data_IF_269073820072
#
_entry.id   IF_269073820072
#
_cell.length_a   1.000
_cell.length_b   1.000
_cell.length_c   1.000
_cell.angle_alpha   90.00
_cell.angle_beta   90.00
_cell.angle_gamma   90.00
#
_symmetry.space_group_name_H-M   'P 1'
#
loop_
_entity.id
_entity.type
_entity.pdbx_description
1 polymer ?
#
# COMPACT_ATOMS: atom_id res chain seq x y z
N UNK A 1 -21.16 -0.34 -18.67
CA UNK A 1 -19.81 -1.32 -18.43
C UNK A 1 -18.99 -1.87 -19.45
N UNK A 2 -17.89 -2.10 -19.85
CA UNK A 2 -16.80 -1.89 -21.11
C UNK A 2 -16.40 -3.67 -21.43
N UNK A 3 -16.16 -4.36 -19.97
CA UNK A 3 -15.68 -5.60 -19.96
C UNK A 3 -14.12 -5.73 -21.03
N UNK A 4 -14.18 -6.88 -21.11
CA UNK A 4 -12.66 -7.12 -21.99
C UNK A 4 -12.57 -6.47 -23.16
N UNK A 5 -13.57 -6.56 -23.94
CA UNK A 5 -13.59 -5.53 -25.08
C UNK A 5 -13.24 -4.73 -25.17
N UNK A 6 -13.95 -3.53 -24.42
CA UNK A 6 -13.70 -2.04 -24.52
C UNK A 6 -12.62 -2.01 -23.68
N UNK A 7 -11.93 -2.69 -22.58
CA UNK A 7 -10.78 -2.65 -22.00
C UNK A 7 -9.57 -2.74 -23.23
N UNK A 8 -9.57 -3.73 -23.94
CA UNK A 8 -8.84 -3.87 -25.35
C UNK A 8 -8.73 -2.43 -26.40
N UNK A 9 -10.26 -1.79 -26.97
CA UNK A 9 -10.29 -0.71 -27.34
C UNK A 9 -9.53 0.75 -26.72
N UNK A 10 -9.91 0.52 -25.27
CA UNK A 10 -9.16 1.81 -24.92
C UNK A 10 -7.48 1.65 -24.93
N UNK A 11 -7.66 0.37 -24.52
CA UNK A 11 -5.72 0.49 -24.19
C UNK A 11 -5.18 0.69 -25.84
N UNK A 12 -5.35 0.54 -27.09
CA UNK A 12 -5.52 0.76 -28.11
C UNK A 12 -5.53 2.72 -28.42
N UNK A 13 -5.81 3.23 -27.56
CA UNK A 13 -5.77 4.53 -27.59
C UNK A 13 -5.05 5.47 -26.44
N UNK A 14 -3.73 4.22 -25.74
CA UNK A 14 -2.87 5.12 -24.35
C UNK A 14 -2.00 5.51 -25.24
N UNK A 15 -1.70 5.09 -26.20
CA UNK A 15 -0.31 5.31 -27.21
C UNK A 15 -0.65 6.42 -27.67
N UNK A 16 -2.02 6.78 -28.12
CA UNK A 16 -2.06 7.84 -28.60
C UNK A 16 -2.21 9.77 -28.16
N UNK A 17 -1.86 9.40 -26.79
CA UNK A 17 -1.95 9.82 -25.78
C UNK A 17 -1.14 10.08 -24.77
N UNK A 18 0.31 10.48 -25.06
CA UNK A 18 1.80 10.22 -24.38
C UNK A 18 1.66 11.50 -23.50
N UNK A 19 0.63 12.41 -23.52
CA UNK A 19 0.90 13.58 -22.66
C UNK A 19 -0.29 13.72 -21.49
N UNK A 20 -0.62 12.87 -21.54
CA UNK A 20 -2.00 12.75 -20.17
C UNK A 20 -1.48 12.48 -19.36
N UNK A 21 -1.55 12.72 -17.84
CA UNK A 21 -1.72 12.76 -16.75
C UNK A 21 -2.85 12.53 -15.68
N UNK A 22 -3.71 12.42 -16.05
CA UNK A 22 -4.88 12.05 -15.24
C UNK A 22 -5.41 10.84 -16.27
N UNK A 23 -5.38 9.34 -15.59
CA UNK A 23 -5.87 8.67 -16.36
C UNK A 23 -6.96 7.39 -14.84
N UNK A 24 -8.23 7.64 -15.26
CA UNK A 24 -9.09 6.82 -14.86
C UNK A 24 -9.86 5.81 -15.57
N UNK A 25 -9.69 4.25 -15.52
CA UNK A 25 -10.12 2.99 -16.10
C UNK A 25 -10.48 2.11 -14.85
N UNK A 26 -11.69 2.73 -14.09
CA UNK A 26 -12.49 2.14 -13.08
C UNK A 26 -13.73 1.53 -12.79
N UNK A 27 -14.22 0.50 -12.50
CA UNK A 27 -15.45 -0.06 -12.50
C UNK A 27 -15.89 -0.67 -14.38
N UNK A 28 -14.88 -1.04 -14.43
CA UNK A 28 -15.23 -1.16 -16.49
C UNK A 28 -15.64 -2.58 -16.15
N UNK A 29 -15.59 -3.55 -15.62
CA UNK A 29 -15.64 -4.92 -15.16
C UNK A 29 -14.59 -5.73 -16.28
N UNK A 30 -13.50 -4.69 -16.44
CA UNK A 30 -12.69 -5.82 -17.49
C UNK A 30 -11.82 -7.15 -15.97
N UNK A 31 -11.75 -8.41 -16.90
CA UNK A 31 -11.63 -9.79 -16.46
C UNK A 31 -9.82 -9.26 -17.05
N UNK A 32 -9.60 -10.47 -16.20
CA UNK A 32 -7.77 -11.14 -16.13
C UNK A 32 -7.37 -10.24 -18.01
N UNK A 33 -8.07 -10.67 -19.04
CA UNK A 33 -7.88 -10.29 -20.90
C UNK A 33 -7.49 -8.81 -20.61
N UNK A 34 -8.60 -8.22 -20.40
CA UNK A 34 -8.59 -6.71 -20.78
C UNK A 34 -7.81 -6.14 -20.05
N UNK A 35 -7.99 -5.99 -18.76
CA UNK A 35 -7.06 -5.83 -17.36
C UNK A 35 -5.79 -5.73 -17.78
N UNK A 36 -5.16 -6.99 -18.35
CA UNK A 36 -3.62 -7.20 -18.98
C UNK A 36 -3.52 -6.32 -19.85
N UNK A 37 -4.34 -6.37 -21.19
CA UNK A 37 -4.06 -5.40 -22.24
C UNK A 37 -3.84 -3.99 -22.36
N UNK A 38 -4.74 -3.52 -20.95
CA UNK A 38 -4.94 -2.23 -20.90
C UNK A 38 -3.78 -2.11 -19.68
N UNK A 39 -3.39 -2.77 -18.81
CA UNK A 39 -1.74 -2.44 -18.25
C UNK A 39 -0.43 -2.60 -19.03
N UNK A 40 -0.78 -3.11 -19.98
CA UNK A 40 0.56 -3.14 -20.74
C UNK A 40 0.99 -2.43 -21.09
N UNK A 41 -0.65 -1.92 -21.96
CA UNK A 41 -0.88 -0.12 -22.78
C UNK A 41 -0.18 0.89 -22.27
N UNK A 42 -0.04 0.86 -20.42
CA UNK A 42 0.49 1.92 -19.42
C UNK A 42 1.67 2.37 -19.85
N UNK A 43 2.30 1.62 -20.21
CA UNK A 43 4.06 2.28 -20.14
C UNK A 43 4.16 3.11 -21.69
N UNK A 44 2.95 3.47 -22.06
CA UNK A 44 3.06 4.64 -23.31
C UNK A 44 2.90 6.28 -22.02
N UNK A 45 2.65 6.00 -21.19
CA UNK A 45 2.08 7.14 -20.70
C UNK A 45 2.86 7.33 -19.50
N UNK A 46 3.87 8.15 -19.91
CA UNK A 46 5.20 8.58 -18.85
C UNK A 46 5.22 9.88 -18.27
N UNK A 47 3.82 10.36 -18.72
CA UNK A 47 3.60 11.80 -17.78
C UNK A 47 2.91 11.96 -17.12
N UNK A 48 2.29 10.55 -16.90
CA UNK A 48 1.12 10.07 -15.83
C UNK A 48 1.38 10.75 -14.41
N UNK A 49 0.61 11.65 -14.16
CA UNK A 49 0.07 11.91 -12.40
C UNK A 49 -0.62 11.21 -11.78
N UNK A 50 -1.48 10.88 -12.34
CA UNK A 50 -3.05 10.07 -11.57
C UNK A 50 -3.14 9.08 -12.32
N UNK A 51 -3.24 7.38 -11.46
CA UNK A 51 -4.06 6.52 -12.09
C UNK A 51 -4.57 5.82 -11.13
N UNK A 52 -5.83 5.87 -11.61
CA UNK A 52 -6.98 5.15 -10.94
C UNK A 52 -7.24 3.88 -11.78
N UNK A 53 -7.20 2.65 -11.39
CA UNK A 53 -7.42 1.22 -12.13
C UNK A 53 -8.42 0.63 -11.36
N UNK A 54 -8.74 1.06 -10.20
CA UNK A 54 -10.15 0.38 -9.44
C UNK A 54 -10.91 -0.49 -9.71
N UNK A 55 -11.84 -1.39 -9.52
CA UNK A 55 -12.80 -2.40 -9.40
C UNK A 55 -12.48 -2.69 -10.94
N UNK A 56 -11.03 -3.61 -10.88
CA UNK A 56 -11.09 -4.44 -12.08
C UNK A 56 -10.58 -5.70 -11.82
N UNK A 57 -10.66 -6.77 -12.26
CA UNK A 57 -9.87 -7.87 -12.00
C UNK A 57 -8.04 -8.01 -12.76
N UNK A 58 -6.94 -7.78 -12.30
CA UNK A 58 -5.85 -7.51 -12.53
C UNK A 58 -5.00 -8.91 -12.33
N UNK A 59 -5.13 -9.19 -11.31
CA UNK A 59 -4.87 -10.55 -10.97
C UNK A 59 -3.22 -10.34 -10.91
N UNK A 60 -2.63 -11.45 -9.95
CA UNK A 60 -1.19 -10.92 -9.82
C UNK A 60 -0.52 -10.47 -11.20
N UNK A 61 -0.55 -11.41 -12.64
CA UNK A 61 0.21 -10.85 -13.68
C UNK A 61 -0.37 -9.79 -14.47
N UNK A 62 -1.42 -8.83 -14.00
CA UNK A 62 -2.03 -7.87 -14.00
C UNK A 62 -1.11 -6.79 -13.16
N UNK A 63 -0.69 -7.04 -12.24
CA UNK A 63 0.29 -6.39 -11.30
C UNK A 63 1.09 -6.27 -11.48
N UNK A 64 2.22 -7.26 -12.21
CA UNK A 64 3.71 -7.22 -12.43
C UNK A 64 3.28 -6.31 -13.75
N UNK A 65 2.34 -6.32 -14.91
CA UNK A 65 2.36 -5.46 -16.10
C UNK A 65 2.48 -3.68 -15.55
N UNK A 66 1.42 -3.63 -15.08
CA UNK A 66 1.35 -2.51 -13.79
C UNK A 66 2.79 -1.79 -13.17
N UNK A 67 2.95 -2.89 -12.88
CA UNK A 67 4.87 -2.61 -12.18
C UNK A 67 5.46 -2.46 -12.81
N UNK A 68 5.56 -2.88 -14.45
CA UNK A 68 6.56 -2.72 -15.44
C UNK A 68 6.57 -1.20 -16.26
N UNK A 69 4.99 -0.62 -15.65
CA UNK A 69 4.83 0.80 -16.63
C UNK A 69 5.09 1.27 -15.68
N UNK A 70 4.50 1.37 -14.33
CA UNK A 70 4.95 2.49 -13.49
C UNK A 70 6.26 2.92 -12.64
N UNK A 71 7.10 2.13 -13.05
CA UNK A 71 8.62 2.14 -13.00
C UNK A 71 9.10 2.97 -13.99
N UNK A 72 8.42 3.44 -15.06
CA UNK A 72 8.92 4.49 -15.86
C UNK A 72 7.94 5.93 -15.63
N UNK A 73 7.32 5.79 -14.73
CA UNK A 73 6.32 6.90 -14.14
C UNK A 73 6.61 8.07 -12.93
N UNK A 74 7.89 8.48 -12.94
CA UNK A 74 8.27 9.52 -12.10
C UNK A 74 7.54 10.22 -11.01
N UNK A 75 6.64 10.61 -11.97
CA UNK A 75 5.60 11.90 -11.64
C UNK A 75 4.12 11.84 -11.05
N UNK A 76 3.78 10.16 -10.66
CA UNK A 76 3.00 9.70 -10.09
C UNK A 76 2.77 10.22 -8.77
N UNK A 77 1.46 11.17 -8.39
CA UNK A 77 1.35 11.47 -7.37
C UNK A 77 0.12 10.92 -6.81
N UNK A 78 -0.23 9.92 -7.36
CA UNK A 78 -1.94 9.50 -6.75
C UNK A 78 -1.89 7.85 -7.79
N UNK A 79 -2.22 6.57 -7.08
CA UNK A 79 -2.40 5.28 -7.55
C UNK A 79 -3.36 4.96 -6.39
N UNK A 80 -4.41 4.75 -7.27
CA UNK A 80 -5.58 3.70 -6.69
C UNK A 80 -6.12 2.37 -7.69
N UNK A 81 -5.71 1.53 -6.70
CA UNK A 81 -5.83 0.28 -7.14
C UNK A 81 -6.93 -0.86 -6.33
N UNK A 82 -7.51 -0.12 -6.09
CA UNK A 82 -8.86 -0.53 -4.50
C UNK A 82 -9.66 -1.69 -5.77
N UNK A 83 -9.55 -2.61 -4.91
CA UNK A 83 -10.51 -3.90 -5.70
C UNK A 83 -9.96 -4.30 -7.32
N UNK A 84 -8.87 -4.56 -6.88
CA UNK A 84 -7.82 -5.02 -8.61
C UNK A 84 -7.43 -6.54 -8.24
N UNK A 85 -7.64 -6.97 -7.19
CA UNK A 85 -7.40 -8.60 -6.68
C UNK A 85 -5.85 -8.70 -7.61
N UNK A 86 -4.82 -7.65 -6.87
CA UNK A 86 -3.57 -7.94 -7.29
C UNK A 86 -2.91 -9.30 -6.56
N UNK A 87 -3.48 -9.14 -5.35
CA UNK A 87 -2.68 -10.34 -4.36
C UNK A 87 -1.43 -9.45 -4.24
N UNK A 88 -0.33 -10.46 -3.00
CA UNK A 88 0.70 -10.45 -2.54
C UNK A 88 1.63 -10.00 -3.81
N UNK A 89 1.70 -11.29 -4.93
CA UNK A 89 3.02 -11.20 -6.33
C UNK A 89 3.22 -9.51 -6.59
N UNK A 90 1.77 -9.24 -7.14
CA UNK A 90 0.77 -8.05 -7.70
C UNK A 90 1.57 -6.54 -7.24
N UNK A 91 1.26 -6.38 -5.50
CA UNK A 91 1.77 -5.72 -4.91
C UNK A 91 3.04 -5.83 -4.69
N UNK A 92 3.65 -6.62 -4.10
CA UNK A 92 5.73 -6.58 -4.52
C UNK A 92 6.17 -6.24 -5.47
N UNK A 93 5.59 -6.67 -6.81
CA UNK A 93 5.87 -6.26 -8.47
C UNK A 93 5.58 -4.17 -8.29
N UNK A 94 4.38 -4.32 -8.08
CA UNK A 94 4.39 -2.56 -7.94
C UNK A 94 4.76 -2.17 -6.60
N UNK A 95 5.07 -2.02 -5.44
CA UNK A 95 5.96 -1.37 -4.60
C UNK A 95 7.33 -1.18 -4.84
N UNK A 96 7.79 -2.24 -5.35
CA UNK A 96 9.49 -2.65 -5.93
C UNK A 96 9.20 -1.46 -7.26
N UNK A 97 8.54 -1.53 -7.71
CA UNK A 97 8.73 -0.60 -8.96
C UNK A 97 8.23 1.03 -8.79
N UNK A 98 7.29 0.94 -8.33
CA UNK A 98 7.31 2.95 -7.69
C UNK A 98 8.43 3.06 -6.82
N UNK A 99 9.24 2.24 -5.91
CA UNK A 99 10.62 2.57 -5.54
C UNK A 99 11.72 3.06 -6.24
N UNK A 100 11.88 1.82 -6.98
CA UNK A 100 13.05 1.57 -8.37
C UNK A 100 12.57 2.82 -8.67
N UNK A 101 11.36 2.75 -9.11
CA UNK A 101 11.19 4.27 -10.56
C UNK A 101 11.36 5.62 -10.21
N UNK A 102 11.26 5.40 -9.08
CA UNK A 102 11.39 7.16 -8.17
C UNK A 102 10.09 7.61 -7.92
N UNK A 103 9.00 7.45 -8.26
CA UNK A 103 7.77 7.69 -7.83
C UNK A 103 7.18 8.01 -6.21
N UNK A 104 7.95 6.77 -5.84
CA UNK A 104 7.33 6.61 -4.21
C UNK A 104 7.80 8.00 -3.44
N UNK A 105 8.77 8.85 -3.93
CA UNK A 105 9.41 10.29 -3.36
C UNK A 105 8.33 11.23 -3.81
N UNK A 106 7.54 11.39 -4.87
CA UNK A 106 6.22 11.73 -5.31
C UNK A 106 4.59 11.37 -4.81
N UNK A 107 4.86 10.53 -4.69
CA UNK A 107 3.39 9.93 -4.45
C UNK A 107 2.75 10.85 -2.93
N UNK A 108 1.35 11.05 -3.50
CA UNK A 108 0.89 11.67 -2.07
C UNK A 108 -0.46 10.60 -1.29
N UNK A 109 -0.87 9.79 -2.47
CA UNK A 109 -2.04 9.03 -1.97
C UNK A 109 -1.72 7.50 -2.79
N UNK A 110 -1.62 6.30 -2.11
CA UNK A 110 -1.86 5.20 -2.80
C UNK A 110 -2.97 4.15 -2.07
N UNK A 111 -3.83 3.68 -2.53
CA UNK A 111 -5.04 3.18 -2.26
C UNK A 111 -4.85 1.49 -2.72
N UNK A 112 -4.52 0.68 -2.23
CA UNK A 112 -4.15 -0.96 -2.64
C UNK A 112 -5.40 -1.76 -1.64
N UNK A 113 -6.63 -0.87 -1.33
CA UNK A 113 -7.86 -1.50 -0.38
C UNK A 113 -8.35 -2.83 -1.22
N UNK A 114 -8.64 -3.86 -0.93
CA UNK A 114 -9.69 -4.86 -1.52
C UNK A 114 -9.05 -5.54 -2.14
N UNK A 115 -7.79 -6.25 -2.14
CA UNK A 115 -6.42 -7.02 -2.43
C UNK A 115 -6.25 -8.13 -2.36
N UNK A 116 -7.04 -8.96 -1.24
CA UNK A 116 -6.26 -10.00 -0.98
C UNK A 116 -4.82 -10.07 -0.38
N UNK A 117 -4.46 -8.85 0.46
CA UNK A 117 -2.89 -9.04 0.59
C UNK A 117 -2.77 -9.13 2.01
N UNK A 118 -1.41 -9.93 2.57
CA UNK A 118 -1.43 -10.27 3.76
C UNK A 118 0.26 -9.84 4.16
N UNK A 119 0.39 -10.20 5.05
CA UNK A 119 1.29 -9.64 5.88
C UNK A 119 3.13 -9.87 4.49
N UNK A 120 2.90 -10.79 4.16
CA UNK A 120 4.18 -11.26 2.78
C UNK A 120 3.88 -9.53 1.82
N UNK A 121 2.91 -9.10 1.30
CA UNK A 121 3.02 -7.97 0.50
C UNK A 121 3.03 -7.00 1.04
N UNK A 122 2.91 -6.56 2.67
CA UNK A 122 3.24 -5.49 3.20
C UNK A 122 4.94 -5.30 3.71
N UNK A 123 5.73 -6.07 3.45
CA UNK A 123 7.11 -6.47 3.26
C UNK A 123 7.82 -5.23 2.37
N UNK A 124 7.25 -5.39 1.07
CA UNK A 124 7.33 -4.58 0.32
C UNK A 124 7.10 -3.19 -0.04
N UNK A 125 5.66 -3.10 0.41
CA UNK A 125 5.14 -2.21 0.82
C UNK A 125 5.98 -1.33 1.78
N UNK A 126 6.09 -1.68 3.00
CA UNK A 126 6.63 -1.29 4.08
C UNK A 126 8.31 -0.80 3.69
N UNK A 127 8.85 -0.98 2.42
CA UNK A 127 9.96 -0.75 2.11
C UNK A 127 10.05 0.53 1.54
N UNK A 128 8.85 0.26 0.44
CA UNK A 128 8.42 1.71 -0.38
C UNK A 128 8.21 3.12 0.11
N UNK A 129 7.32 2.70 1.47
CA UNK A 129 7.05 3.64 2.67
C UNK A 129 8.22 4.22 3.28
N UNK A 130 8.85 3.54 3.83
CA UNK A 130 10.35 4.25 3.91
C UNK A 130 11.36 5.61 3.49
N UNK A 131 10.95 5.20 1.93
CA UNK A 131 10.97 5.68 0.71
C UNK A 131 10.38 6.85 0.49
N UNK A 132 9.13 7.15 0.88
CA UNK A 132 8.17 8.44 0.71
C UNK A 132 8.13 9.17 1.60
N UNK A 133 8.62 10.56 0.99
CA UNK A 133 9.05 11.37 1.39
C UNK A 133 7.81 12.56 1.98
N UNK A 134 6.61 12.31 1.19
CA UNK A 134 5.44 13.25 0.71
C UNK A 134 4.39 12.41 0.96
N UNK A 135 4.22 11.14 1.18
CA UNK A 135 2.65 10.55 1.61
C UNK A 135 1.73 10.96 2.35
N UNK A 136 0.66 11.38 1.64
CA UNK A 136 -0.60 11.89 2.84
C UNK A 136 -1.46 10.79 3.40
N UNK A 137 -1.70 10.29 2.21
CA UNK A 137 -3.00 9.07 2.44
C UNK A 137 -2.43 7.81 1.93
N UNK A 138 -2.46 6.91 3.06
CA UNK A 138 -2.28 5.61 2.49
C UNK A 138 -3.48 4.41 3.34
N UNK A 139 -4.34 3.89 2.20
CA UNK A 139 -5.22 2.78 2.59
C UNK A 139 -5.11 1.42 1.69
N UNK A 140 -5.22 0.65 3.13
CA UNK A 140 -5.02 -0.86 2.60
C UNK A 140 -6.32 -1.54 3.70
N UNK A 141 -7.42 -0.66 3.12
CA UNK A 141 -8.35 -1.59 4.10
C UNK A 141 -9.47 -2.86 3.28
N UNK A 142 -9.99 -3.79 3.72
CA UNK A 142 -10.30 -4.65 3.34
C UNK A 142 -9.32 -5.53 2.58
N UNK A 143 -8.50 -6.37 3.54
CA UNK A 143 -7.44 -7.03 2.82
C UNK A 143 -6.94 -8.05 4.79
N UNK A 144 -6.07 -8.80 4.09
CA UNK A 144 -6.02 -10.25 5.42
C UNK A 144 -4.23 -9.93 6.03
N UNK A 145 -4.24 -8.16 5.86
CA UNK A 145 -2.61 -8.15 6.28
C UNK A 145 -1.75 -8.60 7.90
N UNK A 146 -3.26 -9.01 8.69
CA UNK A 146 -2.90 -9.37 10.02
C UNK A 146 -2.32 -8.70 10.75
N UNK A 147 -1.86 -9.02 12.10
CA UNK A 147 -1.15 -7.99 13.45
C UNK A 147 0.13 -8.25 12.96
N UNK A 148 0.24 -8.92 12.19
CA UNK A 148 2.47 -8.97 11.15
C UNK A 148 2.28 -7.70 10.53
N UNK A 149 1.17 -7.69 9.29
CA UNK A 149 1.29 -6.73 8.17
C UNK A 149 1.40 -5.57 9.27
N UNK A 150 0.71 -5.59 9.89
CA UNK A 150 0.03 -4.27 10.84
C UNK A 150 1.90 -3.72 11.40
N UNK A 151 2.09 -4.38 12.00
CA UNK A 151 3.60 -4.62 12.99
C UNK A 151 4.45 -4.01 11.57
N UNK A 152 4.99 -4.47 10.40
CA UNK A 152 5.98 -4.49 9.06
C UNK A 152 5.12 -2.59 8.54
N UNK A 153 3.81 -2.48 8.46
CA UNK A 153 3.99 -1.14 8.36
C UNK A 153 3.88 0.28 9.26
N UNK A 154 3.70 0.08 10.69
CA UNK A 154 3.88 0.76 11.65
C UNK A 154 5.62 1.06 11.74
N UNK A 155 6.59 -0.21 11.46
CA UNK A 155 7.89 -0.15 11.34
C UNK A 155 8.52 0.92 10.46
N UNK A 156 7.66 0.75 9.56
CA UNK A 156 8.25 1.62 8.12
C UNK A 156 7.75 2.97 7.97
N UNK A 157 6.52 3.04 8.78
CA UNK A 157 6.13 4.48 8.89
C UNK A 157 6.46 5.54 9.77
N UNK A 158 7.67 5.23 11.10
CA UNK A 158 8.16 5.08 11.97
C UNK A 158 9.67 6.00 11.62
N UNK A 159 9.58 5.79 10.76
CA UNK A 159 11.43 6.51 9.87
C UNK A 159 10.85 6.96 8.64
N UNK A 160 9.83 6.82 7.75
CA UNK A 160 9.23 7.06 6.67
C UNK A 160 7.76 7.87 7.12
N UNK A 161 7.38 8.60 5.29
CA UNK A 161 6.11 9.25 5.53
C UNK A 161 6.01 10.12 6.34
N UNK A 162 6.78 11.15 6.75
CA UNK A 162 6.60 12.26 7.49
C UNK A 162 5.59 13.51 7.29
N UNK A 163 4.82 13.33 6.37
CA UNK A 163 3.99 14.12 6.07
C UNK A 163 2.65 13.49 5.95
N UNK A 164 2.43 12.23 6.21
CA UNK A 164 1.48 10.97 6.63
C UNK A 164 0.10 12.08 7.36
N UNK A 165 -0.80 11.70 6.94
CA UNK A 165 -2.11 12.78 7.18
C UNK A 165 -3.00 11.51 7.48
N UNK A 166 -3.66 10.60 6.98
CA UNK A 166 -4.49 9.52 6.98
C UNK A 166 -4.26 7.93 6.56
N UNK A 167 -3.78 7.68 7.70
CA UNK A 167 -4.13 5.97 7.27
C UNK A 167 -5.39 5.17 7.50
N UNK A 168 -5.97 4.39 6.71
CA UNK A 168 -6.87 3.41 6.36
C UNK A 168 -6.36 2.29 6.51
N UNK A 169 -7.45 1.44 7.04
CA UNK A 169 -6.91 -0.01 7.67
C UNK A 169 -7.74 -1.04 7.80
N UNK A 170 -9.05 -0.52 7.82
CA UNK A 170 -10.38 -1.11 8.62
C UNK A 170 -10.69 -2.65 7.75
N UNK A 171 -11.18 -3.34 8.36
CA UNK A 171 -11.41 -5.04 8.13
C UNK A 171 -9.65 -5.43 7.65
N UNK A 172 -9.04 -5.97 8.67
CA UNK A 172 -7.95 -6.60 8.16
C UNK A 172 -7.36 -7.79 9.40
N UNK A 173 -8.02 -7.82 10.10
CA UNK A 173 -7.50 -8.99 11.15
C UNK A 173 -5.92 -8.15 11.67
N UNK A 174 -6.21 -7.00 12.28
CA UNK A 174 -4.61 -6.41 12.73
C UNK A 174 -4.20 -7.26 14.44
N UNK A 175 -5.85 -7.12 14.92
CA UNK A 175 -5.76 -7.39 16.52
C UNK A 175 -5.22 -6.26 17.09
N UNK A 176 -5.40 -6.49 18.56
CA UNK A 176 -5.01 -5.46 19.66
C UNK A 176 -3.67 -4.91 19.21
N UNK A 177 -2.77 -5.68 19.27
CA UNK A 177 -0.83 -5.31 18.97
C UNK A 177 -0.56 -4.87 17.74
N UNK A 178 -1.43 -5.76 16.66
CA UNK A 178 -1.12 -4.39 15.69
C UNK A 178 -1.72 -2.96 15.69
N UNK A 179 -2.60 -2.99 16.21
CA UNK A 179 -3.27 -1.45 16.32
C UNK A 179 -2.35 -0.58 17.09
N UNK A 180 -2.01 -1.39 17.62
CA UNK A 180 -1.13 -0.26 18.77
C UNK A 180 0.66 -0.08 18.01
N UNK A 181 0.59 -0.89 17.43
CA UNK A 181 1.77 -0.55 16.77
C UNK A 181 1.51 0.74 15.80
N UNK A 182 0.21 0.77 14.98
CA UNK A 182 0.20 2.02 14.03
C UNK A 182 0.06 2.62 14.53
N UNK A 183 -1.01 3.23 15.92
CA UNK A 183 -1.18 4.57 17.06
C UNK A 183 0.14 4.84 16.93
N UNK A 184 1.16 3.49 17.85
CA UNK A 184 2.41 4.45 17.85
C UNK A 184 3.26 4.69 17.17
N UNK A 185 3.00 4.44 15.51
CA UNK A 185 3.61 4.76 14.31
C UNK A 185 3.42 6.05 13.98
N UNK A 186 2.11 6.57 13.97
CA UNK A 186 1.53 8.03 13.53
C UNK A 186 1.23 9.36 14.72
N UNK A 187 1.59 8.46 15.62
CA UNK A 187 1.02 9.69 16.91
C UNK A 187 1.71 10.70 16.84
N UNK A 188 2.92 10.33 16.80
CA UNK A 188 4.14 11.58 17.07
C UNK A 188 4.02 12.27 15.40
N UNK A 189 3.53 12.34 14.21
CA UNK A 189 3.51 12.51 13.17
C UNK A 189 2.52 13.98 13.19
N UNK A 190 3.54 15.13 12.99
CA UNK A 190 2.87 16.68 12.92
C UNK A 190 1.59 16.63 12.17
N UNK A 191 1.64 16.02 10.38
CA UNK A 191 0.11 16.23 9.50
C UNK A 191 -0.93 15.18 10.22
N UNK A 192 -0.32 13.92 10.89
CA UNK A 192 -1.51 13.21 11.17
C UNK A 192 -2.68 13.61 11.77
N UNK A 193 -3.91 13.26 11.10
CA UNK A 193 -5.08 13.48 11.40
C UNK A 193 -6.44 12.66 11.28
N UNK A 194 -5.72 11.34 10.79
CA UNK A 194 -6.82 10.36 11.49
C UNK A 194 -6.38 9.08 10.69
N UNK A 195 -6.65 7.66 11.89
CA UNK A 195 -6.44 6.70 12.30
C UNK A 195 -7.62 5.77 11.96
N UNK A 196 -8.19 5.18 10.86
CA UNK A 196 -9.57 4.19 10.94
C UNK A 196 -8.86 2.74 10.88
N UNK A 197 -9.48 2.10 11.75
CA UNK A 197 -9.06 1.01 12.06
C UNK A 197 -10.45 -0.05 12.49
N UNK A 198 -11.49 -0.12 11.74
CA UNK A 198 -12.56 -0.54 12.63
C UNK A 198 -12.58 -1.81 11.88
N UNK A 199 -13.03 -2.75 12.38
CA UNK A 199 -13.25 -4.18 12.02
C UNK A 199 -12.39 -5.08 11.76
N UNK A 200 -11.27 -4.72 12.66
CA UNK A 200 -9.72 -5.35 12.95
C UNK A 200 -9.46 -6.29 14.27
N UNK A 201 -10.96 -6.96 14.82
CA UNK A 201 -10.46 -7.90 15.77
C UNK A 201 -9.94 -7.08 17.17
N UNK A 202 -9.96 -6.20 17.76
CA UNK A 202 -9.18 -5.42 18.40
C UNK A 202 -10.45 -5.22 20.01
N UNK A 203 -9.49 -6.22 20.42
CA UNK A 203 -10.45 -6.58 22.03
C UNK A 203 -10.15 -5.36 22.97
N UNK A 204 -10.98 -5.38 23.59
CA UNK A 204 -11.86 -4.12 24.48
C UNK A 204 -10.87 -3.37 25.16
N UNK A 205 -9.63 -3.93 25.68
CA UNK A 205 -8.69 -3.87 26.52
C UNK A 205 -7.40 -3.13 25.63
N UNK A 206 -7.30 -3.65 24.25
CA UNK A 206 -6.94 -2.70 23.44
C UNK A 206 -7.21 -1.47 22.90
N UNK A 207 -8.50 -1.89 22.66
CA UNK A 207 -9.43 -0.10 22.34
C UNK A 207 -8.99 0.51 23.30
N UNK A 208 -9.21 0.39 24.72
CA UNK A 208 -8.84 1.67 26.08
C UNK A 208 -7.20 1.68 25.78
N UNK A 209 -6.35 0.79 25.28
CA UNK A 209 -5.21 1.49 25.50
C UNK A 209 -4.96 2.39 24.26
N UNK A 210 -5.55 2.31 22.99
CA UNK A 210 -5.53 2.54 22.19
C UNK A 210 -6.21 4.48 22.09
N UNK A 211 -7.16 4.25 23.14
CA UNK A 211 -7.54 5.41 23.21
C UNK A 211 -6.97 6.54 24.42
N UNK A 212 -6.56 5.77 25.83
CA UNK A 212 -5.40 6.04 26.30
C UNK A 212 -4.13 6.68 25.41
N UNK A 213 -3.56 6.19 24.75
CA UNK A 213 -2.21 6.51 24.11
C UNK A 213 -2.74 7.36 23.58
N UNK A 214 -4.08 8.03 22.24
CA UNK A 214 -4.04 9.06 21.85
C UNK A 214 -4.19 10.18 22.53
N UNK A 215 -5.18 9.97 23.56
CA UNK A 215 -5.84 10.96 24.22
C UNK A 215 -4.54 11.35 25.23
N UNK A 216 -3.12 10.80 25.72
CA UNK A 216 -2.43 11.14 26.30
C UNK A 216 -1.51 12.08 25.39
N UNK A 217 -1.60 12.17 24.25
CA UNK A 217 -0.75 12.78 23.31
C UNK A 217 -1.82 13.93 22.30
N UNK A 218 -3.11 14.20 23.16
CA UNK A 218 -4.30 15.31 22.81
C UNK A 218 -4.29 14.95 20.70
N UNK A 219 -4.41 13.69 20.83
CA UNK A 219 -5.00 13.17 19.14
C UNK A 219 -6.30 12.17 19.71
N UNK A 220 -7.27 12.37 20.27
CA UNK A 220 -8.70 11.19 20.49
C UNK A 220 -9.21 11.55 19.22
N UNK A 221 -9.11 12.68 18.59
CA UNK A 221 -10.31 13.29 17.40
C UNK A 221 -9.76 12.96 16.33
N UNK A 222 -8.43 11.96 16.37
CA UNK A 222 -8.19 11.50 14.94
C UNK A 222 -7.97 9.79 14.86
N UNK A 223 -8.70 9.22 15.97
CA UNK A 223 -9.44 7.90 15.74
C UNK A 223 -10.82 8.13 14.98
N UNK A 224 -10.81 6.88 14.33
CA UNK A 224 -12.06 5.97 13.76
C UNK A 224 -13.17 5.94 14.95
N UNK A 225 -14.10 5.36 14.13
CA UNK A 225 -14.94 4.51 14.66
C UNK A 225 -14.57 3.18 15.32
N UNK A 226 -14.60 2.79 15.97
CA UNK A 226 -14.07 0.87 16.21
C UNK A 226 -15.41 0.29 17.04
N UNK A 227 -16.02 0.52 16.48
CA UNK A 227 -17.89 -0.42 16.85
C UNK A 227 -18.26 -1.69 16.18
N UNK A 228 -17.18 -2.12 15.25
CA UNK A 228 -16.76 -3.23 14.72
C UNK A 228 -15.86 -4.30 14.86
N UNK A 229 -15.56 -3.63 16.03
CA UNK A 229 -13.73 -4.37 16.84
C UNK A 229 -14.41 -5.78 17.59
N UNK A 230 -16.00 -5.18 17.79
CA UNK A 230 -16.33 -6.62 19.12
C UNK A 230 -15.77 -8.61 18.50
N UNK A 231 -14.86 -8.78 20.02
CA UNK A 231 -14.38 -10.35 19.79
C UNK A 231 -16.04 -10.94 19.96
N UNK A 232 -15.76 -11.80 18.80
CA UNK A 232 -16.00 -13.59 19.01
C UNK A 232 -14.90 -14.15 19.76
N UNK A 233 -14.62 -15.03 21.05
CA UNK A 233 -13.11 -15.02 21.68
C UNK A 233 -12.43 -16.00 20.84
N UNK A 234 -11.32 -15.51 19.84
CA UNK A 234 -10.36 -16.92 19.55
C UNK A 234 -9.14 -16.28 19.79
N UNK A 235 -8.16 -17.10 20.50
CA UNK A 235 -6.53 -17.24 21.12
C UNK A 235 -5.60 -16.25 20.66
N UNK A 236 -4.87 -15.94 21.72
CA UNK A 236 -3.79 -15.80 21.60
C UNK A 236 -2.77 -16.65 21.12
N UNK A 237 -1.86 -15.95 19.85
CA UNK A 237 -0.90 -16.45 19.09
C UNK A 237 0.22 -16.22 19.44
N UNK A 238 1.16 -16.46 20.65
CA UNK A 238 2.39 -16.37 21.33
C UNK A 238 3.25 -16.28 19.88
N UNK A 239 3.62 -14.77 19.60
CA UNK A 239 4.31 -14.40 18.78
C UNK A 239 6.30 -14.17 19.40
N UNK A 240 6.80 -15.34 19.37
CA UNK A 240 8.36 -15.14 19.72
C UNK A 240 9.00 -14.36 18.85
N UNK A 241 8.68 -13.00 19.36
CA UNK A 241 9.86 -11.71 18.30
C UNK A 241 11.33 -12.10 18.92
N UNK A 242 11.80 -12.81 17.84
CA UNK A 242 13.60 -12.45 17.35
C UNK A 242 13.88 -11.22 16.74
N UNK A 243 13.91 -10.22 17.73
CA UNK A 243 14.59 -9.24 17.58
C UNK A 243 15.67 -9.09 16.59
N UNK A 244 15.73 -9.54 15.32
CA UNK A 244 17.01 -9.24 14.30
C UNK A 244 16.62 -8.01 14.17
N UNK A 245 17.56 -7.22 14.83
CA UNK A 245 18.28 -5.69 14.21
C UNK A 245 19.44 -5.97 13.01
N UNK A 246 18.72 -5.76 12.09
CA UNK A 246 19.15 -5.58 10.14
C UNK A 246 19.76 -4.51 10.39
N UNK A 247 20.84 -4.14 11.03
CA UNK A 247 22.43 -3.13 10.95
C UNK A 247 22.61 -3.26 9.62
N UNK A 248 21.63 -3.13 8.36
CA UNK A 248 22.01 -2.65 6.96
C UNK A 248 22.70 -1.59 6.83
N UNK A 249 23.95 -1.52 7.23
CA UNK A 249 25.04 -0.08 6.65
C UNK A 249 25.07 0.11 5.43
N UNK A 250 24.51 1.31 4.74
CA UNK A 250 24.86 1.72 3.32
C UNK A 250 26.23 1.72 3.59
N UNK A 251 26.70 0.58 3.17
CA UNK A 251 27.67 1.03 1.61
C UNK A 251 28.36 -0.59 1.46
N UNK A 252 27.88 -1.82 1.53
CA UNK A 252 28.64 -2.97 1.15
C UNK A 252 28.05 -3.51 -0.04
N UNK A 253 27.45 -3.21 -1.56
CA UNK A 253 27.08 -3.23 -2.41
C UNK A 253 27.59 -3.09 -3.27
N UNK A 254 29.35 -2.16 -3.19
CA UNK A 254 29.63 -2.19 -4.77
C UNK A 254 31.08 -2.85 -4.56
N UNK A 255 31.41 -4.17 -4.20
CA UNK A 255 32.78 -5.38 -4.13
C UNK A 255 32.33 -6.61 -4.91
N UNK A 256 30.94 -6.72 -5.36
CA UNK A 256 30.66 -8.20 -6.15
C UNK A 256 30.62 -8.11 -7.74
N UNK A 257 31.30 -6.92 -8.27
CA UNK A 257 31.57 -6.31 -9.65
C UNK A 257 32.80 -6.82 -10.28
N UNK A 258 33.99 -6.81 -9.64
CA UNK A 258 34.83 -6.45 -10.35
C UNK A 258 35.84 -7.86 -10.63
N UNK A 259 35.43 -8.83 -10.67
CA UNK A 259 36.18 -10.24 -11.13
C UNK A 259 35.55 -10.62 -12.29
N UNK A 260 35.50 -10.13 -13.46
CA UNK A 260 34.91 -10.43 -14.95
C UNK A 260 35.92 -9.33 -15.57
N UNK A 261 36.84 -9.48 -15.82
CA UNK A 261 38.13 -8.82 -16.71
C UNK A 261 39.58 -9.28 -16.55
N UNK A 262 40.25 -10.18 -16.62
CA UNK A 262 41.40 -10.11 -17.61
C UNK A 262 41.72 -11.88 -17.94
#
# INVERSE_FOLDING_TARGET
MSGDGGAIALAKLLPLSPALKDLRFSATRAQREGSLTFAKALASLKKLEKLDLSDNTFKAQGGEAIAAAVKNMPNLVEVNLRDAAIEDDGLVAIAGALREGGAAKALTTLDVSGNDLTAEGMLALGQMLRESAVLRVLQVEENEIGSKGAKIIAKALKVGSPALEKVVANVNEIGASGALALVKAVVDKKAFVKLDIDGNQISADGVASIESLLESKNKGDALGSLEDNDEDEEEEEEDDDEEQEENTSVNDVTAMLDKVSL
#
